data_IF_603428701163
#
_entry.id   IF_603428701163
#
_cell.length_a   1.000
_cell.length_b   1.000
_cell.length_c   1.000
_cell.angle_alpha   90.00
_cell.angle_beta   90.00
_cell.angle_gamma   90.00
#
_symmetry.space_group_name_H-M   'P 1'
#
loop_
_entity.id
_entity.type
_entity.pdbx_description
1 polymer ?
#
# COMPACT_ATOMS: atom_id res chain seq x y z
N UNK A 1 29.52 7.53 -15.92
CA UNK A 1 28.08 7.25 -16.10
C UNK A 1 28.34 6.53 -17.11
N UNK A 2 27.21 5.46 -16.35
CA UNK A 2 26.47 4.57 -17.40
C UNK A 2 25.75 5.61 -18.23
N UNK A 3 25.95 5.26 -19.42
CA UNK A 3 24.85 5.44 -20.71
C UNK A 3 24.26 4.63 -20.87
N UNK A 4 22.76 4.87 -21.32
CA UNK A 4 21.64 3.94 -22.10
C UNK A 4 22.48 3.15 -23.44
N UNK A 5 22.80 1.60 -23.26
CA UNK A 5 23.28 1.09 -24.51
C UNK A 5 22.41 0.21 -24.74
N UNK A 6 21.48 0.52 -25.02
CA UNK A 6 20.18 -0.82 -25.71
C UNK A 6 20.19 -1.70 -24.83
N UNK A 7 20.56 -2.04 -23.20
CA UNK A 7 20.04 -2.55 -22.28
C UNK A 7 18.75 -2.15 -21.83
N UNK A 8 17.93 -3.38 -21.14
CA UNK A 8 17.33 -2.71 -20.02
C UNK A 8 16.93 -1.79 -18.84
N UNK A 9 17.94 -1.01 -18.56
CA UNK A 9 18.32 0.54 -18.25
C UNK A 9 18.36 1.23 -19.54
N UNK A 10 17.52 2.19 -19.36
CA UNK A 10 16.94 3.32 -20.44
C UNK A 10 17.28 4.29 -20.09
N UNK A 11 17.14 4.76 -18.51
CA UNK A 11 17.78 6.07 -18.25
C UNK A 11 19.45 6.03 -17.84
N UNK A 12 19.68 7.55 -17.78
CA UNK A 12 20.67 7.82 -17.10
C UNK A 12 21.18 7.97 -15.69
N UNK A 13 22.22 7.94 -14.47
CA UNK A 13 22.13 7.92 -13.23
C UNK A 13 21.34 9.08 -13.32
N UNK A 14 21.53 10.24 -13.69
CA UNK A 14 21.09 11.82 -13.44
C UNK A 14 19.66 11.89 -13.45
N UNK A 15 18.93 11.54 -14.46
CA UNK A 15 17.95 11.05 -14.40
C UNK A 15 16.99 9.98 -13.30
N UNK A 16 17.79 8.90 -13.10
CA UNK A 16 17.47 8.68 -12.49
C UNK A 16 17.16 8.61 -10.90
N UNK A 17 18.30 9.46 -10.12
CA UNK A 17 18.64 10.02 -9.11
C UNK A 17 18.35 11.31 -8.85
N UNK A 18 18.43 11.97 -9.79
CA UNK A 18 18.17 13.71 -8.94
C UNK A 18 17.40 13.98 -10.26
N UNK A 19 16.67 13.20 -10.92
CA UNK A 19 15.80 13.49 -12.13
C UNK A 19 15.63 14.77 -12.97
N UNK A 20 17.15 14.61 -13.18
CA UNK A 20 17.57 16.11 -14.30
C UNK A 20 17.63 15.50 -15.44
N UNK A 21 17.59 16.06 -16.70
CA UNK A 21 18.04 16.03 -17.59
C UNK A 21 18.24 17.39 -18.23
N UNK A 22 19.44 17.96 -19.20
CA UNK A 22 20.19 19.14 -19.45
C UNK A 22 20.25 18.51 -21.16
N UNK A 23 19.81 20.10 -21.74
CA UNK A 23 20.10 20.17 -23.04
C UNK A 23 20.62 21.35 -23.08
N UNK A 24 20.81 21.63 -24.65
CA UNK A 24 21.76 22.76 -24.81
C UNK A 24 21.44 23.18 -26.36
N UNK A 25 21.37 24.37 -26.87
CA UNK A 25 21.21 24.63 -27.84
C UNK A 25 22.14 24.96 -29.07
N UNK A 26 21.85 24.50 -29.94
CA UNK A 26 20.51 24.25 -31.11
C UNK A 26 19.25 23.22 -30.89
N UNK A 27 18.23 23.84 -30.06
CA UNK A 27 17.12 23.48 -29.59
C UNK A 27 16.22 23.01 -31.36
N UNK A 28 16.11 21.77 -32.12
CA UNK A 28 15.60 21.95 -33.08
C UNK A 28 13.84 22.43 -32.89
N UNK A 29 13.30 23.02 -33.59
CA UNK A 29 12.06 23.19 -33.36
C UNK A 29 11.49 23.75 -32.04
N UNK A 30 12.34 23.81 -31.21
CA UNK A 30 12.50 24.21 -30.13
C UNK A 30 11.46 23.57 -29.05
N UNK A 31 11.92 22.33 -29.21
CA UNK A 31 11.07 21.09 -28.71
C UNK A 31 12.05 20.32 -28.14
N UNK A 32 12.22 20.12 -26.70
CA UNK A 32 12.77 19.25 -25.86
C UNK A 32 12.34 17.94 -25.56
N UNK A 33 12.50 17.03 -25.96
CA UNK A 33 12.36 15.23 -25.60
C UNK A 33 13.27 15.13 -24.39
N UNK A 34 12.45 14.39 -23.76
CA UNK A 34 12.91 14.20 -22.31
C UNK A 34 13.18 12.77 -22.37
N UNK A 35 13.18 11.97 -22.01
CA UNK A 35 13.70 10.28 -21.83
C UNK A 35 13.70 9.40 -20.06
N UNK A 36 13.07 10.33 -19.92
CA UNK A 36 12.29 9.76 -18.36
C UNK A 36 11.81 8.59 -18.13
N UNK A 37 11.89 7.60 -17.37
CA UNK A 37 10.67 6.15 -17.48
C UNK A 37 9.63 7.09 -17.02
N UNK A 38 9.34 8.31 -16.07
CA UNK A 38 8.37 9.05 -15.62
C UNK A 38 7.71 10.00 -16.41
N UNK A 39 6.66 9.67 -16.46
CA UNK A 39 6.01 10.75 -17.66
C UNK A 39 5.47 11.89 -17.07
N UNK A 40 5.94 13.21 -17.66
CA UNK A 40 5.70 14.43 -17.67
C UNK A 40 4.22 15.29 -17.22
N UNK A 41 3.79 15.69 -15.99
CA UNK A 41 2.34 15.77 -15.78
C UNK A 41 2.81 17.62 -15.73
N UNK A 42 1.96 18.03 -16.72
CA UNK A 42 1.77 19.32 -17.17
C UNK A 42 0.19 20.29 -16.81
N UNK A 43 0.56 20.98 -15.93
CA UNK A 43 -0.78 21.93 -15.91
C UNK A 43 -0.86 23.34 -16.45
N UNK A 44 0.21 23.79 -15.68
CA UNK A 44 0.38 25.05 -16.68
C UNK A 44 1.83 25.58 -16.19
N UNK A 45 2.77 27.14 -17.05
CA UNK A 45 3.90 27.25 -17.26
C UNK A 45 4.43 28.33 -15.67
N UNK A 46 3.14 28.92 -15.46
CA UNK A 46 2.73 30.45 -14.58
C UNK A 46 2.83 30.24 -13.79
N UNK A 47 3.95 30.13 -12.14
CA UNK A 47 3.82 30.13 -10.81
C UNK A 47 2.49 30.71 -10.56
N UNK A 48 2.08 31.56 -11.05
CA UNK A 48 0.89 32.61 -10.38
C UNK A 48 -0.81 32.15 -10.98
N UNK A 49 -0.35 31.15 -11.65
CA UNK A 49 -1.90 30.83 -12.39
C UNK A 49 -2.45 29.37 -11.67
N UNK A 50 -3.42 28.97 -11.46
CA UNK A 50 -4.21 27.67 -10.83
C UNK A 50 -3.61 26.84 -12.30
N UNK A 51 -3.21 25.42 -11.44
CA UNK A 51 -2.77 24.27 -12.07
C UNK A 51 -1.56 24.26 -12.43
N UNK A 52 -0.43 25.22 -11.90
CA UNK A 52 0.96 25.49 -11.68
C UNK A 52 1.18 24.03 -10.81
N UNK A 53 0.53 23.97 -9.94
CA UNK A 53 1.29 23.34 -8.67
C UNK A 53 1.05 21.73 -9.02
N UNK A 54 0.21 21.29 -10.13
CA UNK A 54 -0.09 19.96 -10.70
C UNK A 54 1.06 19.50 -11.25
N UNK A 55 2.01 20.40 -11.98
CA UNK A 55 3.08 20.00 -12.32
C UNK A 55 4.21 19.55 -11.95
N UNK A 56 4.63 17.95 -12.27
CA UNK A 56 5.08 17.44 -11.52
C UNK A 56 6.83 16.86 -11.78
N UNK A 57 7.07 18.50 -12.57
CA UNK A 57 8.63 19.16 -12.93
C UNK A 57 8.59 20.29 -13.04
N UNK A 58 9.83 21.33 -13.08
CA UNK A 58 10.12 22.44 -13.27
C UNK A 58 11.47 22.16 -14.36
N UNK A 59 10.86 23.46 -15.06
CA UNK A 59 11.85 24.11 -16.23
C UNK A 59 12.83 25.05 -16.01
N UNK A 60 14.06 24.77 -16.25
CA UNK A 60 15.20 25.75 -15.97
C UNK A 60 15.92 26.23 -17.53
N UNK A 61 16.28 27.30 -17.41
CA UNK A 61 16.99 28.21 -17.80
C UNK A 61 18.02 28.88 -17.72
N UNK A 62 19.44 28.55 -18.36
CA UNK A 62 20.44 29.36 -18.47
C UNK A 62 21.65 29.78 -19.43
N UNK A 63 21.82 31.22 -19.63
CA UNK A 63 22.54 31.79 -20.48
C UNK A 63 24.44 30.79 -21.03
N UNK A 64 24.70 30.54 -19.53
CA UNK A 64 25.72 29.99 -19.40
C UNK A 64 26.06 28.28 -19.34
N UNK A 65 24.98 27.79 -18.81
CA UNK A 65 24.97 26.34 -18.39
C UNK A 65 25.92 26.24 -17.22
N UNK A 66 26.30 26.93 -16.52
CA UNK A 66 27.00 26.92 -15.26
C UNK A 66 26.08 26.82 -13.99
N UNK A 67 26.61 26.12 -12.92
CA UNK A 67 25.91 25.66 -11.83
C UNK A 67 25.41 26.97 -10.94
N UNK A 68 24.43 26.95 -10.28
CA UNK A 68 23.65 28.58 -9.69
C UNK A 68 23.83 29.74 -10.61
N UNK A 69 23.42 29.43 -11.92
CA UNK A 69 23.18 30.06 -13.25
C UNK A 69 21.63 29.92 -13.63
N UNK A 70 21.28 29.54 -13.43
CA UNK A 70 19.71 28.20 -13.78
C UNK A 70 18.92 29.07 -12.99
N UNK A 71 17.78 30.07 -13.84
CA UNK A 71 16.75 30.19 -12.77
C UNK A 71 15.41 29.85 -14.09
N UNK A 72 14.12 29.71 -13.14
CA UNK A 72 13.15 29.14 -13.55
C UNK A 72 12.58 29.55 -14.82
N UNK A 73 11.75 28.48 -15.35
CA UNK A 73 11.74 28.99 -16.88
C UNK A 73 9.69 29.51 -16.86
N UNK A 74 9.42 30.47 -16.74
CA UNK A 74 7.78 31.21 -16.67
C UNK A 74 7.83 30.96 -17.65
N UNK A 75 8.43 31.02 -18.92
CA UNK A 75 7.46 31.51 -20.20
C UNK A 75 6.47 30.37 -21.02
N UNK A 76 5.57 31.22 -21.88
CA UNK A 76 4.62 29.74 -22.35
C UNK A 76 5.49 28.40 -22.81
N UNK A 77 5.12 27.21 -22.25
CA UNK A 77 5.40 26.36 -23.19
C UNK A 77 4.06 24.97 -23.15
N UNK A 78 4.57 24.16 -23.95
CA UNK A 78 3.35 23.07 -23.38
C UNK A 78 4.00 21.64 -23.66
N UNK A 79 3.60 20.64 -22.94
CA UNK A 79 3.63 19.63 -22.55
C UNK A 79 3.05 18.41 -23.65
N UNK A 80 3.02 17.55 -24.26
CA UNK A 80 2.61 17.00 -24.38
C UNK A 80 3.64 15.43 -24.60
N UNK A 81 3.25 14.22 -23.86
CA UNK A 81 4.03 12.84 -23.51
C UNK A 81 5.52 13.58 -22.71
N UNK A 82 6.45 13.02 -23.16
CA UNK A 82 7.78 13.90 -22.68
C UNK A 82 8.29 14.85 -23.62
N UNK A 83 7.80 15.36 -24.17
CA UNK A 83 8.01 16.87 -25.18
C UNK A 83 7.45 18.13 -24.90
N UNK A 84 8.41 18.61 -24.80
CA UNK A 84 8.37 20.14 -24.41
C UNK A 84 8.45 20.73 -25.25
N UNK A 85 7.56 21.71 -26.02
CA UNK A 85 7.52 22.48 -26.94
C UNK A 85 7.53 24.26 -26.56
N UNK A 86 8.74 24.62 -26.39
CA UNK A 86 8.48 26.56 -26.25
C UNK A 86 7.72 26.82 -27.47
N UNK A 87 7.73 28.24 -26.50
CA UNK A 87 6.63 29.19 -27.46
C UNK A 87 7.24 30.29 -28.12
N UNK A 88 8.79 30.56 -27.20
CA UNK A 88 9.51 31.38 -27.86
C UNK A 88 10.93 30.73 -27.91
N UNK A 89 11.16 30.58 -29.32
CA UNK A 89 12.69 30.21 -29.74
C UNK A 89 13.70 29.79 -29.25
N UNK A 90 14.45 29.38 -28.23
CA UNK A 90 15.78 29.49 -27.99
C UNK A 90 16.97 30.36 -28.37
N UNK A 91 17.81 30.99 -27.79
CA UNK A 91 18.99 31.69 -28.44
C UNK A 91 20.13 30.27 -28.13
N UNK A 92 20.75 30.95 -29.36
CA UNK A 92 22.25 30.42 -29.00
C UNK A 92 22.77 30.33 -27.94
N UNK A 93 23.47 29.07 -27.56
CA UNK A 93 24.12 28.98 -26.11
C UNK A 93 23.21 28.70 -25.14
N UNK A 94 22.02 28.87 -25.29
CA UNK A 94 20.54 28.49 -23.95
C UNK A 94 21.24 27.28 -23.60
N UNK A 95 21.04 26.91 -22.33
CA UNK A 95 20.60 25.83 -21.39
C UNK A 95 19.92 25.53 -21.11
N UNK A 96 19.05 24.09 -21.01
CA UNK A 96 17.69 24.08 -19.90
C UNK A 96 17.75 22.88 -19.32
N UNK A 97 17.14 22.77 -18.40
CA UNK A 97 17.48 21.26 -17.82
C UNK A 97 16.04 21.27 -17.06
N UNK A 98 15.62 20.28 -17.23
CA UNK A 98 14.12 19.75 -16.92
C UNK A 98 14.43 19.02 -15.85
N UNK A 99 13.91 19.24 -14.71
CA UNK A 99 14.21 19.12 -13.36
C UNK A 99 12.68 18.37 -12.64
N UNK A 100 12.50 16.85 -12.71
CA UNK A 100 11.29 16.41 -11.40
C UNK A 100 11.58 16.80 -10.32
N UNK A 101 10.45 16.76 -9.64
CA UNK A 101 10.03 16.95 -8.19
C UNK A 101 10.42 16.24 -7.28
N UNK A 102 11.09 16.55 -6.56
CA UNK A 102 12.04 15.79 -5.25
C UNK A 102 11.69 16.52 -3.84
N UNK A 103 11.86 15.00 -2.61
CA UNK A 103 11.20 15.44 -1.85
C UNK A 103 12.26 16.38 -0.58
N UNK A 104 13.15 16.58 -1.29
CA UNK A 104 14.84 17.25 -0.49
C UNK A 104 14.67 18.63 -1.64
N UNK A 105 14.01 19.23 -2.66
CA UNK A 105 14.24 20.17 -3.66
C UNK A 105 15.19 19.69 -4.39
N UNK A 106 14.85 20.40 -5.73
CA UNK A 106 15.59 19.79 -7.19
C UNK A 106 17.44 20.67 -6.88
N UNK A 107 18.31 20.14 -7.93
CA UNK A 107 19.38 20.93 -7.56
C UNK A 107 19.86 22.18 -8.60
N UNK A 108 18.49 22.82 -9.12
CA UNK A 108 19.05 23.67 -10.22
C UNK A 108 17.78 24.95 -9.25
N UNK A 109 18.06 26.55 -9.72
CA UNK A 109 17.17 27.39 -9.83
C UNK A 109 17.49 27.30 -7.59
N UNK A 110 16.33 28.01 -7.41
CA UNK A 110 16.52 28.07 -5.90
C UNK A 110 16.21 26.77 -4.69
N UNK A 111 16.37 25.30 -5.92
CA UNK A 111 15.68 24.07 -4.94
C UNK A 111 14.73 24.12 -4.27
N UNK A 112 13.50 24.64 -5.28
CA UNK A 112 12.37 24.85 -4.49
C UNK A 112 11.70 24.29 -5.07
N UNK A 113 11.96 22.35 -6.29
CA UNK A 113 11.41 21.66 -6.69
C UNK A 113 11.35 20.23 -5.99
N UNK A 114 10.08 21.04 -4.84
CA UNK A 114 9.16 19.93 -4.06
C UNK A 114 8.22 19.17 -4.43
N UNK A 115 8.64 18.05 -4.59
CA UNK A 115 7.50 16.59 -4.24
C UNK A 115 8.28 15.38 -4.16
N UNK A 116 7.49 14.37 -4.79
CA UNK A 116 7.76 13.08 -4.49
C UNK A 116 7.91 12.25 -5.94
N UNK A 117 8.35 13.13 -7.19
CA UNK A 117 8.27 12.27 -8.46
C UNK A 117 9.34 11.51 -8.50
N UNK A 118 10.46 12.25 -8.21
CA UNK A 118 12.00 11.17 -8.40
C UNK A 118 11.78 10.22 -7.11
N UNK A 119 11.19 9.95 -6.14
CA UNK A 119 11.67 9.41 -5.30
C UNK A 119 10.30 8.29 -5.56
N UNK A 120 9.26 8.55 -6.48
CA UNK A 120 8.28 7.36 -7.16
C UNK A 120 8.84 6.77 -8.56
N UNK A 121 9.54 7.13 -8.86
CA UNK A 121 10.71 6.65 -9.85
C UNK A 121 11.66 5.54 -9.42
N UNK A 122 12.31 5.46 -8.06
CA UNK A 122 13.00 4.62 -7.58
C UNK A 122 12.17 3.12 -7.39
N UNK A 123 13.41 2.38 -8.42
CA UNK A 123 12.91 1.13 -8.43
C UNK A 123 12.00 0.91 -9.86
N UNK A 124 11.39 1.56 -10.72
CA UNK A 124 10.63 0.91 -11.65
C UNK A 124 11.34 0.32 -12.79
N UNK A 125 12.79 -0.02 -12.84
CA UNK A 125 13.36 -0.88 -13.31
C UNK A 125 12.91 -2.00 -13.07
N UNK A 126 12.63 -2.49 -11.69
CA UNK A 126 12.15 -3.83 -11.33
C UNK A 126 10.98 -4.40 -11.78
N UNK A 127 10.27 -3.40 -12.23
CA UNK A 127 8.65 -3.55 -12.28
C UNK A 127 8.25 -3.63 -13.82
N UNK A 128 7.12 -4.02 -14.61
CA UNK A 128 6.61 -3.62 -15.79
C UNK A 128 5.17 -3.36 -15.88
N UNK A 129 4.54 -3.05 -16.55
CA UNK A 129 3.06 -2.66 -16.95
C UNK A 129 1.91 -3.85 -17.08
N UNK A 130 0.87 -3.80 -17.25
CA UNK A 130 0.25 -5.05 -17.37
C UNK A 130 0.06 -4.92 -19.00
N UNK A 131 -0.13 -3.86 -19.62
CA UNK A 131 -0.37 -3.58 -21.10
C UNK A 131 1.22 -4.16 -21.94
N UNK A 132 2.27 -4.20 -21.37
CA UNK A 132 3.79 -4.79 -21.69
C UNK A 132 3.67 -5.96 -21.69
N UNK A 133 3.05 -6.34 -20.38
CA UNK A 133 3.39 -8.15 -20.32
C UNK A 133 2.32 -8.50 -21.26
N UNK A 134 1.39 -7.84 -21.66
CA UNK A 134 0.26 -8.39 -22.54
C UNK A 134 0.85 -8.48 -23.84
N UNK A 135 1.58 -6.97 -24.35
CA UNK A 135 2.03 -7.23 -25.81
C UNK A 135 3.17 -7.97 -25.82
N UNK A 136 4.24 -8.11 -24.89
CA UNK A 136 5.24 -8.96 -25.30
C UNK A 136 4.61 -10.58 -25.05
N UNK A 137 3.56 -11.18 -24.53
CA UNK A 137 2.77 -12.21 -24.24
C UNK A 137 2.32 -12.46 -25.93
N UNK A 138 1.60 -11.39 -26.43
CA UNK A 138 1.30 -11.92 -27.98
C UNK A 138 2.14 -12.22 -28.83
N UNK A 139 3.97 -11.13 -28.55
CA UNK A 139 4.67 -11.17 -29.66
C UNK A 139 5.69 -12.52 -29.25
N UNK A 140 5.71 -12.93 -27.97
CA UNK A 140 6.26 -14.02 -27.97
C UNK A 140 5.59 -15.64 -27.83
N UNK A 141 4.69 -15.71 -27.25
CA UNK A 141 3.34 -17.28 -27.18
C UNK A 141 2.36 -17.40 -28.39
N UNK A 142 2.15 -15.73 -28.97
CA UNK A 142 0.75 -16.25 -29.81
C UNK A 142 1.76 -16.08 -31.01
N UNK A 143 1.01 -16.69 -32.31
CA UNK A 143 1.11 -17.20 -33.71
C UNK A 143 1.58 -18.24 -34.29
N UNK A 144 1.56 -18.44 -35.80
CA UNK A 144 1.82 -19.49 -36.50
C UNK A 144 3.33 -20.44 -36.03
N UNK A 145 2.76 -21.32 -36.01
CA UNK A 145 3.96 -22.49 -35.70
C UNK A 145 4.08 -22.55 -33.47
N UNK A 146 3.14 -21.30 -33.09
CA UNK A 146 3.55 -21.53 -31.67
C UNK A 146 2.25 -22.61 -31.32
N UNK A 147 2.46 -22.60 -30.15
CA UNK A 147 1.15 -23.87 -29.21
C UNK A 147 -0.14 -22.50 -29.04
N UNK A 148 -0.37 -21.44 -28.85
CA UNK A 148 -1.42 -20.32 -29.43
C UNK A 148 -1.18 -19.84 -30.80
N UNK A 149 -2.09 -20.45 -31.74
CA UNK A 149 -1.87 -20.03 -33.31
C UNK A 149 -2.23 -18.49 -33.24
N UNK A 150 -3.64 -18.44 -32.31
CA UNK A 150 -4.00 -17.02 -32.36
C UNK A 150 -4.51 -16.97 -31.22
N UNK A 151 -4.87 -15.70 -30.88
CA UNK A 151 -5.61 -15.63 -29.64
C UNK A 151 -5.92 -13.68 -29.62
N UNK A 152 -7.41 -13.74 -29.00
CA UNK A 152 -7.69 -12.34 -28.74
C UNK A 152 -6.82 -11.52 -28.08
N UNK A 153 -6.45 -10.25 -28.03
CA UNK A 153 -6.11 -9.38 -27.13
C UNK A 153 -6.72 -8.78 -25.81
N UNK A 154 -8.20 -9.06 -26.09
CA UNK A 154 -9.00 -8.92 -24.60
C UNK A 154 -8.97 -10.22 -23.88
N UNK A 155 -8.91 -11.44 -24.47
CA UNK A 155 -9.15 -12.84 -23.90
C UNK A 155 -7.75 -12.99 -22.84
N UNK A 156 -6.34 -12.40 -23.72
CA UNK A 156 -5.00 -12.54 -22.96
C UNK A 156 -5.53 -11.82 -21.87
N UNK A 157 -6.04 -9.95 -21.68
CA UNK A 157 -5.85 -9.28 -21.08
C UNK A 157 -7.42 -9.67 -19.71
N UNK A 158 -7.89 -10.70 -20.06
CA UNK A 158 -8.63 -11.21 -19.05
C UNK A 158 -7.77 -12.00 -17.88
N UNK A 159 -7.24 -12.87 -18.65
CA UNK A 159 -6.45 -13.98 -18.28
C UNK A 159 -5.15 -14.04 -17.59
N UNK A 160 -4.72 -12.17 -18.32
CA UNK A 160 -3.56 -11.52 -16.92
C UNK A 160 -4.05 -11.06 -15.75
N UNK A 161 -5.41 -10.65 -15.97
CA UNK A 161 -6.03 -9.65 -15.07
C UNK A 161 -6.18 -10.89 -13.75
N UNK A 162 -7.21 -12.00 -14.29
CA UNK A 162 -7.39 -12.96 -13.10
C UNK A 162 -5.66 -13.60 -12.39
N UNK A 163 -4.70 -13.85 -13.72
CA UNK A 163 -3.60 -14.22 -13.30
C UNK A 163 -2.98 -13.42 -12.28
N UNK A 164 -2.82 -12.16 -12.17
CA UNK A 164 -2.46 -11.16 -11.30
C UNK A 164 -3.38 -10.99 -10.13
N UNK A 165 -4.24 -11.23 -10.12
CA UNK A 165 -5.16 -11.37 -8.62
C UNK A 165 -4.70 -12.95 -7.70
N UNK A 166 -4.58 -14.11 -8.64
CA UNK A 166 -3.88 -15.58 -8.16
C UNK A 166 -2.62 -15.17 -7.57
N UNK A 167 -2.01 -13.97 -7.93
CA UNK A 167 -0.48 -13.97 -7.70
C UNK A 167 -0.48 -12.95 -6.25
N UNK A 168 -1.79 -11.70 -6.54
CA UNK A 168 -1.67 -10.56 -5.27
C UNK A 168 -2.37 -11.25 -3.83
N UNK A 169 -3.12 -12.39 -4.11
CA UNK A 169 -4.00 -13.17 -3.05
C UNK A 169 -2.63 -13.44 -2.11
N UNK A 170 -1.65 -13.90 -2.73
CA UNK A 170 -0.13 -14.90 -2.20
C UNK A 170 0.41 -14.74 -2.63
N UNK A 171 1.36 -13.62 -2.52
CA UNK A 171 2.77 -13.32 -3.08
C UNK A 171 2.77 -11.72 -3.29
N UNK A 172 1.93 -10.85 -3.52
CA UNK A 172 2.53 -9.88 -3.24
C UNK A 172 2.12 -8.82 -2.07
N UNK A 173 2.52 -7.49 -1.47
CA UNK A 173 2.48 -7.05 -0.13
C UNK A 173 0.79 -6.87 -0.44
N UNK A 174 -0.11 -7.70 -0.52
CA UNK A 174 -1.42 -7.85 0.23
C UNK A 174 -1.52 -7.02 1.17
N UNK A 175 -1.09 -7.29 2.19
CA UNK A 175 -0.07 -6.72 3.17
C UNK A 175 0.14 -5.06 2.85
N UNK A 176 -0.86 -4.05 2.86
CA UNK A 176 -0.38 -2.95 3.02
C UNK A 176 -0.19 -2.53 4.75
N UNK A 177 0.86 -1.05 4.89
CA UNK A 177 0.88 -0.30 5.90
C UNK A 177 0.41 0.69 5.74
N UNK A 178 -0.01 1.43 7.06
CA UNK A 178 -0.46 2.81 7.14
C UNK A 178 -0.48 3.38 8.77
N UNK A 179 0.27 4.28 8.75
CA UNK A 179 0.57 5.29 9.90
C UNK A 179 -0.68 5.75 9.87
N UNK A 180 -1.42 6.04 11.10
CA UNK A 180 -2.48 6.49 11.66
C UNK A 180 -2.63 6.90 13.18
N UNK A 181 -3.08 8.22 13.20
CA UNK A 181 -2.98 8.90 14.61
C UNK A 181 -4.33 8.54 15.13
N UNK A 182 -4.60 8.23 16.70
CA UNK A 182 -5.49 7.62 17.16
C UNK A 182 -6.40 9.25 17.59
N UNK A 183 -7.30 9.23 17.06
CA UNK A 183 -8.40 11.03 17.34
C UNK A 183 -8.51 10.62 18.98
N UNK A 184 -8.92 11.55 19.25
CA UNK A 184 -9.58 11.92 20.76
C UNK A 184 -10.51 11.08 20.72
N UNK A 185 -10.99 10.46 19.88
CA UNK A 185 -12.73 10.02 19.76
C UNK A 185 -12.50 8.84 19.60
N UNK A 186 -11.05 7.98 20.02
CA UNK A 186 -10.67 6.81 19.65
C UNK A 186 -11.11 5.71 18.31
N UNK A 187 -11.06 6.19 17.44
CA UNK A 187 -11.87 5.51 16.32
C UNK A 187 -11.21 6.41 15.23
N UNK A 188 -10.81 4.75 14.11
CA UNK A 188 -9.89 5.62 12.99
C UNK A 188 -11.10 4.76 11.57
N UNK A 189 -11.36 5.56 10.73
CA UNK A 189 -11.80 4.59 9.41
C UNK A 189 -10.90 4.12 8.51
N UNK A 190 -11.37 2.82 8.05
CA UNK A 190 -10.51 1.65 7.49
C UNK A 190 -10.11 2.45 6.08
N UNK A 191 -8.90 2.09 5.19
CA UNK A 191 -8.74 2.44 3.80
C UNK A 191 -9.57 1.59 3.03
N UNK A 192 -9.92 2.60 2.10
CA UNK A 192 -11.22 2.14 0.83
C UNK A 192 -11.20 0.45 0.55
N UNK A 193 -9.93 0.15 0.39
CA UNK A 193 -9.28 -1.28 -0.22
C UNK A 193 -9.45 -2.16 0.21
N UNK A 194 -9.89 -1.68 2.24
CA UNK A 194 -9.58 -2.62 3.37
C UNK A 194 -10.22 -4.31 3.13
N UNK A 195 -9.66 -5.00 3.66
CA UNK A 195 -10.23 -6.51 3.38
C UNK A 195 -10.38 -7.08 4.77
N UNK A 196 -9.15 -7.05 5.31
CA UNK A 196 -8.71 -8.04 6.68
C UNK A 196 -7.75 -7.29 7.04
N UNK A 197 -7.78 -7.45 8.87
CA UNK A 197 -6.16 -6.86 9.21
C UNK A 197 -5.47 -8.02 9.58
N UNK A 198 -3.88 -7.92 9.23
CA UNK A 198 -3.14 -8.57 9.35
C UNK A 198 -2.29 -8.37 10.78
N UNK A 199 -2.21 -7.06 10.98
CA UNK A 199 -1.26 -6.50 12.70
C UNK A 199 -1.92 -5.30 12.53
N UNK A 200 -2.11 -4.60 14.14
CA UNK A 200 -1.95 -3.73 14.55
C UNK A 200 -1.15 -3.35 15.49
N UNK A 201 -0.81 -2.21 15.82
CA UNK A 201 0.53 -1.98 16.46
C UNK A 201 0.26 0.03 16.96
N UNK A 202 0.87 -0.17 18.13
CA UNK A 202 1.69 1.58 18.59
C UNK A 202 3.00 1.42 18.05
N UNK A 203 3.36 3.01 17.95
CA UNK A 203 4.36 3.33 17.81
C UNK A 203 4.82 3.98 19.26
N UNK A 204 6.35 3.77 19.74
CA UNK A 204 6.42 4.62 21.10
C UNK A 204 7.25 5.98 20.77
N UNK A 205 8.03 6.37 21.26
CA UNK A 205 8.44 7.77 20.94
C UNK A 205 10.25 7.18 20.96
N UNK A 206 10.70 6.30 20.94
CA UNK A 206 11.63 5.52 20.45
C UNK A 206 11.73 4.79 19.20
N UNK A 207 10.21 4.62 18.34
CA UNK A 207 10.06 4.17 17.13
C UNK A 207 9.83 2.53 17.28
N UNK A 208 9.53 2.09 18.77
CA UNK A 208 9.82 0.66 19.10
C UNK A 208 7.88 -0.03 18.55
N UNK A 209 7.96 -0.95 17.81
CA UNK A 209 5.97 -1.46 18.28
C UNK A 209 5.80 -2.29 18.63
N UNK A 210 4.94 -1.92 19.27
CA UNK A 210 3.86 -2.93 20.24
C UNK A 210 2.57 -2.63 19.50
N UNK A 211 2.17 -4.28 19.88
CA UNK A 211 1.18 -4.99 18.97
C UNK A 211 -0.23 -4.73 20.20
N UNK A 212 -1.11 -4.37 19.25
CA UNK A 212 -2.27 -4.37 19.97
C UNK A 212 -2.69 -5.31 19.38
N UNK A 213 -3.84 -5.96 20.42
CA UNK A 213 -4.58 -7.18 20.24
C UNK A 213 -5.90 -6.82 20.00
N UNK A 214 -6.82 -7.44 19.20
CA UNK A 214 -8.65 -7.85 19.01
C UNK A 214 -8.96 -7.95 20.60
N UNK A 215 -10.12 -7.12 20.93
CA UNK A 215 -10.61 -7.19 22.25
C UNK A 215 -12.17 -8.33 22.22
N UNK A 216 -12.14 -9.40 23.42
CA UNK A 216 -13.28 -10.47 22.95
C UNK A 216 -14.35 -9.64 24.41
N UNK A 217 -13.98 -8.67 24.96
CA UNK A 217 -14.24 -8.25 25.93
C UNK A 217 -15.92 -7.09 25.60
N UNK A 218 -16.04 -6.88 24.28
CA UNK A 218 -17.12 -6.22 24.08
C UNK A 218 -17.53 -6.87 22.07
N UNK A 219 -18.10 -5.88 21.89
CA UNK A 219 -18.72 -6.48 20.50
C UNK A 219 -19.46 -5.21 20.21
N UNK A 220 -19.56 -5.08 18.64
CA UNK A 220 -20.09 -4.00 17.83
C UNK A 220 -21.43 -4.56 17.70
N UNK A 221 -22.69 -4.29 17.70
CA UNK A 221 -24.07 -5.01 17.58
C UNK A 221 -23.89 -4.12 15.90
N UNK A 222 -24.58 -4.99 15.32
CA UNK A 222 -25.01 -4.60 13.79
C UNK A 222 -26.05 -3.92 13.65
N UNK A 223 -27.53 -4.26 14.26
CA UNK A 223 -28.10 -3.17 14.59
C UNK A 223 -28.24 -2.42 15.65
N UNK A 224 -29.05 -1.39 15.74
CA UNK A 224 -29.23 -0.71 17.35
C UNK A 224 -30.70 -0.15 17.42
N UNK A 225 -31.51 -1.10 17.21
CA UNK A 225 -32.78 -0.49 17.28
C UNK A 225 -33.86 0.60 18.21
N UNK A 226 -33.92 1.68 18.17
CA UNK A 226 -34.61 2.47 19.68
C UNK A 226 -35.61 1.83 19.42
N UNK A 227 -35.77 2.09 21.20
CA UNK A 227 -37.40 1.23 21.38
C UNK A 227 -38.16 1.66 22.66
N UNK A 228 -39.30 1.59 22.17
CA UNK A 228 -40.11 2.34 23.30
C UNK A 228 -40.00 1.79 25.10
N UNK A 229 -40.84 2.18 25.93
CA UNK A 229 -40.83 1.93 27.30
C UNK A 229 -41.05 0.40 27.70
N UNK A 230 -41.96 0.05 27.03
CA UNK A 230 -42.04 -1.41 26.64
C UNK A 230 -40.95 -2.45 25.92
N UNK A 231 -40.04 -2.31 25.27
CA UNK A 231 -38.73 -2.65 24.61
C UNK A 231 -38.94 -3.46 22.95
N UNK A 232 -40.46 -2.28 22.60
CA UNK A 232 -40.70 -2.68 21.23
C UNK A 232 -40.07 -1.82 20.46
N UNK A 233 -39.21 -2.36 18.97
CA UNK A 233 -38.29 -1.21 18.60
C UNK A 233 -38.93 -0.35 17.59
N UNK A 234 -39.03 0.89 17.49
CA UNK A 234 -40.09 1.92 16.94
C UNK A 234 -39.60 2.22 15.45
N UNK A 235 -40.61 2.51 14.57
CA UNK A 235 -40.53 1.91 13.22
C UNK A 235 -40.36 3.58 12.69
N UNK A 236 -39.87 3.61 11.53
CA UNK A 236 -40.15 5.17 10.64
C UNK A 236 -41.41 5.16 9.82
N UNK A 237 -41.87 5.87 9.05
CA UNK A 237 -42.56 6.23 8.43
C UNK A 237 -42.63 5.16 7.28
N UNK A 238 -41.47 4.76 6.79
CA UNK A 238 -41.42 3.47 5.67
C UNK A 238 -41.33 2.19 6.59
N UNK A 239 -41.71 1.89 7.51
CA UNK A 239 -42.12 0.79 8.30
C UNK A 239 -40.49 0.46 8.38
N UNK A 240 -39.32 0.78 8.57
CA UNK A 240 -38.03 0.15 8.72
C UNK A 240 -37.70 0.81 10.09
N UNK A 241 -36.95 -0.07 11.65
CA UNK A 241 -36.42 0.37 12.53
C UNK A 241 -35.45 1.33 12.40
N UNK A 242 -35.89 2.33 13.44
CA UNK A 242 -35.34 3.59 13.91
C UNK A 242 -33.81 3.16 14.44
N UNK A 243 -32.75 3.19 13.99
CA UNK A 243 -31.54 2.80 14.45
C UNK A 243 -30.87 3.76 15.26
N UNK A 244 -30.45 3.87 16.35
CA UNK A 244 -29.41 4.68 17.38
C UNK A 244 -27.78 4.21 17.72
N UNK A 245 -27.73 5.34 18.38
CA UNK A 245 -25.96 4.84 18.45
C UNK A 245 -26.08 4.43 19.43
N UNK A 246 -25.04 3.31 19.55
CA UNK A 246 -24.67 1.82 20.23
C UNK A 246 -24.03 2.11 21.82
N UNK A 247 -24.92 1.94 22.63
CA UNK A 247 -24.61 2.13 24.20
C UNK A 247 -23.56 1.34 24.75
N UNK A 248 -23.44 0.29 23.58
CA UNK A 248 -22.24 -0.76 24.29
C UNK A 248 -20.84 0.14 23.87
N UNK A 249 -20.86 0.34 22.60
CA UNK A 249 -19.49 1.46 21.86
C UNK A 249 -19.60 2.33 22.76
N UNK A 250 -20.51 2.87 23.29
CA UNK A 250 -20.21 4.44 24.08
C UNK A 250 -19.61 3.84 25.28
N UNK A 251 -20.27 3.29 25.90
CA UNK A 251 -19.82 2.52 27.74
C UNK A 251 -18.18 1.89 27.36
N UNK A 252 -18.25 1.06 26.23
CA UNK A 252 -16.69 0.76 26.28
C UNK A 252 -15.73 1.87 25.28
N UNK A 253 -16.12 2.90 25.02
CA UNK A 253 -14.97 4.02 24.85
C UNK A 253 -14.65 4.94 25.66
N UNK A 254 -15.58 4.74 26.89
CA UNK A 254 -15.46 5.24 28.19
C UNK A 254 -14.40 4.90 29.83
N UNK A 255 -14.34 3.28 29.22
CA UNK A 255 -13.70 2.32 29.87
C UNK A 255 -12.48 2.68 29.91
N UNK A 256 -11.70 2.77 31.23
CA UNK A 256 -10.37 2.60 31.47
C UNK A 256 -9.82 1.65 31.43
N UNK A 257 -8.64 0.99 30.63
CA UNK A 257 -7.81 -0.24 30.73
C UNK A 257 -7.49 -0.59 32.73
N UNK A 258 -7.45 -0.08 33.30
CA UNK A 258 -7.31 -0.08 34.73
C UNK A 258 -8.47 -0.74 35.17
N UNK A 259 -9.32 -0.09 34.82
CA UNK A 259 -10.71 -1.04 35.51
C UNK A 259 -11.28 -2.25 35.03
N UNK A 260 -10.50 -2.28 33.31
CA UNK A 260 -10.61 -3.28 32.76
C UNK A 260 -9.95 -4.63 33.66
N UNK A 261 -9.19 -4.23 33.74
CA UNK A 261 -7.80 -5.42 34.33
C UNK A 261 -8.21 -5.78 36.20
N UNK A 262 -8.64 -4.54 36.63
CA UNK A 262 -9.01 -4.80 37.62
C UNK A 262 -10.27 -5.50 38.24
N UNK A 263 -11.30 -5.48 37.22
CA UNK A 263 -12.66 -6.21 37.10
C UNK A 263 -12.56 -7.52 36.83
N UNK A 264 -11.32 -8.29 36.28
CA UNK A 264 -10.67 -9.20 35.44
C UNK A 264 -9.70 -9.95 36.45
N UNK A 265 -8.90 -9.59 37.88
CA UNK A 265 -8.52 -9.70 38.86
C UNK A 265 -9.34 -10.63 39.90
N UNK A 266 -8.77 -12.13 39.94
CA UNK A 266 -9.06 -13.15 41.33
C UNK A 266 -9.12 -12.03 42.42
N UNK A 267 -8.50 -11.12 42.27
CA UNK A 267 -8.46 -10.40 44.30
C UNK A 267 -9.92 -9.49 44.13
N UNK A 268 -10.72 -9.22 42.99
CA UNK A 268 -12.18 -8.71 43.14
C UNK A 268 -12.96 -8.49 41.78
N UNK A 269 -12.51 -9.66 41.06
CA UNK A 269 -13.39 -9.51 39.73
C UNK A 269 -14.47 -10.75 39.32
N UNK A 270 -14.10 -11.38 39.75
CA UNK A 270 -15.10 -12.75 40.03
C UNK A 270 -16.36 -12.97 40.37
N UNK A 271 -16.57 -11.88 41.32
CA UNK A 271 -18.11 -11.23 41.72
C UNK A 271 -18.44 -10.64 41.01
N UNK A 272 -18.34 -9.53 40.33
CA UNK A 272 -18.28 -8.65 39.40
C UNK A 272 -18.49 -8.65 38.12
N UNK A 273 -17.65 -9.66 37.78
CA UNK A 273 -17.96 -10.17 36.37
C UNK A 273 -18.80 -11.09 36.16
N UNK A 274 -19.51 -11.80 37.02
CA UNK A 274 -20.39 -12.56 37.20
C UNK A 274 -21.96 -11.76 37.58
N UNK A 275 -21.70 -10.33 38.17
CA UNK A 275 -22.72 -9.45 38.12
C UNK A 275 -23.74 -10.54 39.97
N UNK A 276 -22.40 -10.51 40.46
CA UNK A 276 -22.80 -10.96 41.82
C UNK A 276 -22.47 -9.82 43.05
N UNK A 277 -20.97 -9.22 42.35
CA UNK A 277 -20.51 -8.69 42.85
C UNK A 277 -20.94 -6.85 43.19
N UNK A 278 -20.68 -6.24 44.81
CA UNK A 278 -21.05 -4.73 44.89
C UNK A 278 -19.70 -4.04 45.06
N UNK A 279 -19.74 -2.85 44.86
CA UNK A 279 -17.90 -2.05 44.54
C UNK A 279 -17.80 -2.06 46.32
N UNK A 280 -16.50 -2.97 47.13
CA UNK A 280 -15.55 -2.85 47.99
C UNK A 280 -15.52 -4.01 48.57
N UNK A 281 -16.46 -5.48 47.89
CA UNK A 281 -16.41 -6.76 48.42
C UNK A 281 -14.96 -7.13 48.28
N UNK A 282 -13.64 -7.37 48.85
CA UNK A 282 -12.65 -8.10 49.15
C UNK A 282 -13.05 -9.16 49.23
N UNK A 283 -12.84 -10.17 48.31
CA UNK A 283 -13.29 -11.99 47.97
C UNK A 283 -12.07 -12.56 48.78
N UNK A 284 -11.99 -12.41 50.33
CA UNK A 284 -11.32 -13.46 51.13
C UNK A 284 -11.41 -14.94 51.11
N UNK A 285 -12.39 -15.22 49.90
CA UNK A 285 -12.27 -16.87 50.03
C UNK A 285 -11.95 -17.91 49.28
N UNK A 286 -10.32 -17.93 48.21
CA UNK A 286 -10.03 -18.52 47.48
C UNK A 286 -8.62 -19.11 47.63
N UNK A 287 -8.46 -20.38 48.19
CA UNK A 287 -7.35 -21.05 48.49
C UNK A 287 -6.52 -20.80 47.03
N UNK A 288 -5.84 -20.44 46.55
CA UNK A 288 -4.87 -20.85 45.35
C UNK A 288 -4.93 -19.70 43.80
N UNK A 289 -6.38 -19.04 44.49
CA UNK A 289 -6.40 -18.04 42.91
C UNK A 289 -5.89 -16.95 42.73
N UNK A 290 -5.24 -16.22 44.19
CA UNK A 290 -4.91 -15.29 44.63
C UNK A 290 -4.18 -14.47 43.84
N UNK A 291 -3.23 -14.62 42.93
CA UNK A 291 -2.26 -14.08 42.69
C UNK A 291 -2.57 -15.24 40.71
N UNK A 292 -2.90 -14.59 39.95
CA UNK A 292 -3.08 -15.06 38.45
C UNK A 292 -3.58 -13.91 38.08
N UNK A 293 -2.90 -13.06 36.87
CA UNK A 293 -3.49 -12.21 35.95
C UNK A 293 -3.90 -13.16 34.72
N UNK A 294 -4.72 -13.14 34.23
CA UNK A 294 -5.26 -14.01 33.07
C UNK A 294 -4.11 -13.54 31.34
N UNK A 295 -3.50 -14.26 31.01
CA UNK A 295 -2.71 -13.59 30.48
C UNK A 295 -3.63 -12.84 29.01
N UNK A 296 -4.85 -13.72 28.63
CA UNK A 296 -5.35 -12.76 27.12
C UNK A 296 -5.83 -11.91 27.39
N UNK A 297 -5.57 -11.02 28.42
CA UNK A 297 -6.84 -9.86 28.89
C UNK A 297 -5.72 -8.62 29.62
N UNK A 298 -4.75 -9.52 30.22
CA UNK A 298 -3.94 -8.95 31.15
C UNK A 298 -2.45 -8.15 30.12
N UNK A 299 -2.93 -7.18 29.46
CA UNK A 299 -1.99 -6.27 28.65
C UNK A 299 -2.05 -4.26 28.44
N UNK A 300 -0.85 -3.95 28.75
CA UNK A 300 -0.98 -3.22 28.75
C UNK A 300 -0.82 -2.04 27.76
N UNK A 301 -0.92 -2.76 26.44
CA UNK A 301 -0.74 -2.13 24.64
C UNK A 301 -2.07 -1.67 24.44
N UNK A 302 -2.90 -1.85 25.11
CA UNK A 302 -4.47 -1.37 24.79
C UNK A 302 -5.02 -2.26 23.69
N UNK A 303 -6.36 -2.17 23.61
CA UNK A 303 -7.29 -3.59 22.07
C UNK A 303 -7.79 -2.43 21.17
N UNK A 304 -8.24 -3.07 20.00
CA UNK A 304 -9.04 -2.61 19.21
C UNK A 304 -10.27 -3.52 18.78
N UNK A 305 -11.26 -2.58 18.51
CA UNK A 305 -12.14 -3.33 17.81
C UNK A 305 -12.55 -3.04 16.36
N UNK A 306 -13.42 -3.73 15.18
CA UNK A 306 -13.57 -3.65 14.16
C UNK A 306 -14.98 -3.10 13.42
N UNK A 307 -15.28 -2.52 13.46
CA UNK A 307 -17.27 -2.10 13.27
C UNK A 307 -16.98 -2.05 11.49
N UNK A 308 -17.57 -3.31 11.32
CA UNK A 308 -17.85 -3.42 9.80
C UNK A 308 -19.27 -2.62 9.50
N UNK A 309 -20.02 -2.50 9.84
CA UNK A 309 -21.01 -1.43 9.72
C UNK A 309 -20.80 0.26 9.44
N UNK A 310 -19.78 0.47 10.04
CA UNK A 310 -19.54 1.93 10.20
C UNK A 310 -18.13 2.08 9.57
N UNK A 311 -17.69 1.01 9.09
CA UNK A 311 -16.10 0.87 8.47
C UNK A 311 -15.03 1.72 8.94
N UNK A 312 -15.11 1.50 11.02
CA UNK A 312 -13.98 2.18 11.37
C UNK A 312 -13.66 1.25 12.41
N UNK A 313 -12.07 1.55 12.84
CA UNK A 313 -11.25 0.46 13.73
C UNK A 313 -11.83 1.64 15.17
N UNK A 314 -12.03 0.81 16.28
CA UNK A 314 -12.13 1.60 17.78
C UNK A 314 -10.82 1.38 18.37
N UNK A 315 -10.26 1.74 19.11
CA UNK A 315 -9.53 1.54 20.49
C UNK A 315 -9.60 1.86 21.50
N UNK A 316 -8.80 1.39 22.72
CA UNK A 316 -9.54 1.53 24.34
C UNK A 316 -8.70 2.88 24.53
N UNK A 317 -8.88 3.49 25.35
CA UNK A 317 -8.66 5.29 25.37
C UNK A 317 -7.25 5.45 26.04
N UNK A 318 -6.25 4.53 26.48
CA UNK A 318 -4.84 4.80 26.38
C UNK A 318 -3.95 4.92 25.10
N UNK A 319 -4.77 4.53 24.21
CA UNK A 319 -4.53 5.07 22.92
C UNK A 319 -4.83 6.03 22.31
N UNK A 320 -5.27 6.85 22.82
CA UNK A 320 -5.71 8.35 22.56
C UNK A 320 -4.89 9.23 22.12
N UNK A 321 -4.22 9.84 20.98
CA UNK A 321 -2.94 10.32 20.12
C UNK A 321 -2.04 9.91 20.10
N UNK A 322 -2.12 8.20 20.37
CA UNK A 322 -0.79 7.62 20.12
C UNK A 322 -0.90 7.62 18.35
N UNK A 323 0.26 7.22 18.36
CA UNK A 323 0.62 7.08 16.38
C UNK A 323 0.51 4.92 16.27
N UNK A 324 -0.37 4.89 15.53
CA UNK A 324 -0.85 3.82 15.74
C UNK A 324 -0.16 2.98 14.05
N UNK A 325 0.03 1.63 13.59
CA UNK A 325 0.10 0.95 12.35
C UNK A 325 -0.66 0.16 12.16
N UNK A 326 -1.30 0.49 11.25
CA UNK A 326 -2.60 -0.50 10.73
C UNK A 326 -2.27 -1.47 9.45
N UNK A 327 -1.71 -2.32 9.65
CA UNK A 327 -1.24 -3.84 8.39
C UNK A 327 -2.34 -4.62 8.13
N UNK A 328 -2.62 -4.06 6.85
CA UNK A 328 -4.33 -4.96 6.65
C UNK A 328 -3.79 -5.24 4.93
N UNK A 329 -4.52 -6.60 4.57
CA UNK A 329 -4.85 -7.06 3.48
C UNK A 329 -5.46 -6.11 2.46
N UNK A 330 -5.51 -5.65 1.48
CA UNK A 330 -5.43 -4.69 0.28
C UNK A 330 -6.38 -5.78 -0.36
N UNK A 331 -7.28 -5.52 -1.32
CA UNK A 331 -8.20 -6.28 -2.16
C UNK A 331 -7.69 -6.43 -3.68
N UNK A 332 -6.35 -5.63 -3.47
CA UNK A 332 -5.16 -5.61 -5.21
C UNK A 332 -5.93 -4.47 -6.31
N UNK A 333 -7.20 -4.34 -5.75
CA UNK A 333 -7.73 -3.74 -6.85
C UNK A 333 -7.85 -2.04 -6.73
N UNK A 334 -6.84 -1.82 -6.13
CA UNK A 334 -6.49 0.11 -6.61
C UNK A 334 -6.46 0.11 -7.90
N UNK A 335 -6.45 1.49 -8.09
CA UNK A 335 -6.44 2.35 -9.25
C UNK A 335 -5.73 1.32 -10.43
N UNK A 336 -6.63 0.88 -11.33
CA UNK A 336 -5.87 0.35 -12.85
C UNK A 336 -4.51 0.87 -13.59
N UNK A 337 -4.51 2.22 -13.32
CA UNK A 337 -3.27 2.74 -13.37
C UNK A 337 -1.75 2.60 -13.08
N UNK A 338 -2.10 1.61 -11.90
CA UNK A 338 -0.55 1.52 -11.18
C UNK A 338 -0.89 -0.06 -10.82
N UNK A 339 -1.17 -0.70 -11.57
CA UNK A 339 -0.90 -2.15 -11.59
C UNK A 339 0.88 -2.24 -11.82
N UNK A 340 2.07 -2.05 -11.25
CA UNK A 340 3.08 -2.53 -11.37
C UNK A 340 3.52 -4.15 -11.06
N UNK A 341 3.99 -4.65 -11.98
CA UNK A 341 3.89 -5.66 -11.93
C UNK A 341 5.56 -6.47 -11.84
N UNK A 342 6.12 -7.33 -10.46
CA UNK A 342 7.70 -7.28 -10.72
C UNK A 342 8.03 -8.01 -12.49
N UNK A 343 9.20 -7.79 -12.51
CA UNK A 343 9.53 -8.79 -13.79
C UNK A 343 9.81 -10.16 -13.13
N UNK A 344 10.18 -9.88 -12.12
CA UNK A 344 10.37 -11.77 -11.31
C UNK A 344 8.93 -12.45 -11.49
N UNK A 345 8.23 -11.93 -11.48
CA UNK A 345 6.46 -12.97 -11.91
C UNK A 345 6.40 -12.86 -12.75
N UNK A 346 6.48 -12.43 -14.24
CA UNK A 346 6.08 -12.20 -15.54
C UNK A 346 6.50 -13.47 -15.86
N UNK A 347 7.21 -14.48 -15.88
CA UNK A 347 7.02 -15.77 -16.21
C UNK A 347 6.21 -16.57 -15.78
N UNK A 348 6.29 -16.21 -15.03
CA UNK A 348 4.93 -16.84 -13.67
C UNK A 348 3.74 -16.84 -14.42
N UNK A 349 3.04 -15.23 -14.74
CA UNK A 349 1.80 -15.31 -15.46
C UNK A 349 1.95 -15.59 -16.71
N UNK A 350 2.89 -15.63 -17.53
CA UNK A 350 3.06 -15.92 -19.02
C UNK A 350 2.65 -17.26 -18.89
N UNK A 351 2.91 -18.60 -17.83
CA UNK A 351 2.59 -19.68 -17.55
C UNK A 351 1.17 -19.75 -17.20
N UNK A 352 0.18 -18.95 -16.70
CA UNK A 352 -0.95 -18.73 -16.18
C UNK A 352 -1.41 -18.76 -17.05
N UNK A 353 -1.41 -17.48 -17.76
CA UNK A 353 -2.18 -16.94 -19.01
C UNK A 353 -1.91 -18.34 -20.30
N UNK A 354 -0.76 -18.92 -20.58
CA UNK A 354 -0.55 -19.99 -21.52
C UNK A 354 -1.40 -21.00 -21.29
N UNK A 355 -1.84 -21.31 -19.89
CA UNK A 355 -2.37 -22.51 -19.54
C UNK A 355 -4.05 -22.08 -20.02
N UNK A 356 -4.21 -20.96 -19.10
CA UNK A 356 -5.66 -20.58 -18.98
C UNK A 356 -6.01 -20.50 -20.52
N UNK A 357 -5.94 -20.11 -21.64
CA UNK A 357 -6.22 -19.83 -22.89
C UNK A 357 -6.10 -21.70 -23.85
N UNK A 358 -5.27 -22.34 -23.39
CA UNK A 358 -4.97 -23.54 -23.80
C UNK A 358 -6.40 -24.56 -23.03
N UNK A 359 -6.20 -24.66 -21.71
CA UNK A 359 -7.62 -25.02 -21.28
C UNK A 359 -9.15 -24.83 -21.61
N UNK A 360 -8.94 -23.58 -21.80
CA UNK A 360 -10.68 -22.49 -22.18
C UNK A 360 -10.75 -23.51 -23.70
N UNK A 361 -9.74 -23.86 -25.04
CA UNK A 361 -10.30 -24.05 -26.02
C UNK A 361 -10.55 -25.55 -25.47
N UNK A 362 -11.91 -25.40 -27.02
CA UNK A 362 -11.97 -26.92 -27.63
C UNK A 362 -10.99 -27.96 -28.17
N UNK A 363 -10.80 -28.86 -28.27
CA UNK A 363 -10.06 -29.87 -29.03
C UNK A 363 -8.60 -30.17 -28.42
N UNK A 364 -8.37 -29.20 -27.37
CA UNK A 364 -6.78 -29.47 -26.69
C UNK A 364 -6.56 -31.19 -26.32
N UNK A 365 -5.30 -31.25 -26.37
CA UNK A 365 -5.06 -32.93 -26.14
C UNK A 365 -4.67 -32.26 -24.60
N UNK A 366 -5.40 -33.50 -23.64
CA UNK A 366 -5.53 -33.07 -22.31
C UNK A 366 -3.99 -33.22 -21.50
N UNK A 367 -2.60 -33.53 -21.97
CA UNK A 367 -1.35 -33.94 -21.83
C UNK A 367 -0.77 -32.48 -22.20
N UNK A 368 -0.91 -31.42 -23.00
CA UNK A 368 -0.48 -30.46 -22.63
C UNK A 368 -0.92 -29.43 -21.84
N UNK A 369 -2.45 -29.86 -21.99
CA UNK A 369 -3.46 -28.87 -20.67
C UNK A 369 -2.32 -29.37 -19.56
N UNK A 370 -2.39 -30.53 -19.11
CA UNK A 370 -1.59 -30.82 -17.89
C UNK A 370 -0.22 -30.42 -17.73
N UNK A 371 0.60 -30.47 -18.92
CA UNK A 371 2.16 -29.92 -18.99
C UNK A 371 2.17 -28.80 -18.38
N UNK A 372 1.07 -27.82 -18.98
CA UNK A 372 1.11 -26.21 -18.82
C UNK A 372 0.72 -26.14 -17.40
N UNK A 373 -0.27 -26.72 -16.79
CA UNK A 373 -0.65 -26.63 -15.26
C UNK A 373 0.62 -26.93 -14.55
N UNK A 374 1.22 -28.26 -14.71
CA UNK A 374 2.77 -28.61 -13.71
C UNK A 374 4.02 -27.40 -14.02
N UNK A 375 4.16 -26.81 -15.18
CA UNK A 375 4.58 -25.48 -15.34
C UNK A 375 3.92 -24.14 -14.90
N UNK A 376 2.97 -23.59 -14.90
CA UNK A 376 2.18 -23.13 -13.93
C UNK A 376 2.21 -22.84 -12.73
N UNK A 377 2.25 -23.70 -11.98
CA UNK A 377 2.32 -23.77 -10.79
C UNK A 377 3.86 -24.33 -9.82
N UNK A 378 4.84 -25.24 -11.24
CA UNK A 378 5.93 -24.39 -10.37
C UNK A 378 6.92 -22.94 -10.42
N UNK A 379 6.88 -22.23 -12.01
CA UNK A 379 6.75 -21.53 -11.91
C UNK A 379 6.53 -20.20 -11.04
N UNK A 380 4.54 -20.28 -10.93
CA UNK A 380 3.79 -19.73 -9.38
C UNK A 380 5.26 -19.70 -8.37
N UNK A 381 5.23 -20.98 -7.79
CA UNK A 381 6.25 -21.15 -6.53
C UNK A 381 7.65 -20.51 -6.91
N UNK A 382 8.30 -20.86 -8.13
CA UNK A 382 9.28 -20.02 -7.74
C UNK A 382 9.11 -18.42 -7.86
N UNK A 383 8.19 -18.32 -8.80
CA UNK A 383 8.16 -16.31 -8.41
C UNK A 383 7.62 -16.11 -6.76
N UNK A 384 7.04 -17.25 -5.90
CA UNK A 384 6.72 -16.45 -4.48
C UNK A 384 8.08 -16.08 -3.68
N UNK A 385 9.21 -17.20 -4.43
CA UNK A 385 10.07 -17.74 -2.97
C UNK A 385 11.08 -16.35 -3.75
N UNK A 386 11.16 -15.79 -5.06
CA UNK A 386 11.75 -15.08 -5.53
C UNK A 386 11.48 -13.53 -4.72
N UNK A 387 10.02 -13.23 -4.48
CA UNK A 387 9.52 -12.21 -4.39
C UNK A 387 9.37 -12.28 -2.43
N UNK A 388 9.69 -13.41 -1.95
CA UNK A 388 9.39 -13.44 -0.34
C UNK A 388 10.68 -12.45 -0.26
N UNK A 389 11.13 -12.12 0.63
CA UNK A 389 12.42 -11.46 1.17
C UNK A 389 12.43 -11.82 2.61
N UNK A 390 12.61 -13.79 2.50
CA UNK A 390 13.07 -14.58 3.06
C UNK A 390 14.71 -14.13 3.31
N UNK A 391 15.28 -13.59 4.31
CA UNK A 391 16.68 -13.52 4.40
C UNK A 391 17.07 -14.54 5.41
N UNK A 392 18.10 -16.00 5.05
CA UNK A 392 18.15 -16.76 5.39
C UNK A 392 19.03 -16.48 6.55
N UNK A 393 19.79 -15.44 6.50
CA UNK A 393 20.97 -14.89 7.96
C UNK A 393 19.77 -14.47 9.03
N UNK A 394 18.81 -13.76 8.51
CA UNK A 394 17.82 -13.65 9.85
C UNK A 394 16.93 -14.32 10.49
N UNK A 395 17.04 -15.43 9.85
CA UNK A 395 16.52 -17.10 10.82
C UNK A 395 17.63 -17.68 11.52
N UNK A 396 18.97 -17.68 11.13
CA UNK A 396 19.98 -18.06 11.73
C UNK A 396 20.16 -16.68 12.99
N UNK A 397 20.12 -15.70 12.68
CA UNK A 397 19.86 -14.48 14.43
C UNK A 397 18.94 -15.10 15.13
N UNK A 398 17.87 -15.62 15.23
CA UNK A 398 17.21 -15.98 15.65
C UNK A 398 17.28 -17.30 16.21
N UNK A 399 17.45 -18.27 15.39
CA UNK A 399 17.82 -19.54 15.84
C UNK A 399 19.10 -19.88 16.46
N UNK A 400 20.39 -18.90 16.50
CA UNK A 400 21.56 -18.76 17.26
C UNK A 400 21.46 -18.26 19.14
N UNK A 401 20.06 -18.15 19.57
CA UNK A 401 19.95 -17.84 20.58
C UNK A 401 19.08 -18.98 21.19
N UNK A 402 18.65 -20.04 20.57
CA UNK A 402 17.69 -21.24 20.87
C UNK A 402 18.12 -22.18 21.66
N UNK A 403 19.54 -22.51 20.79
CA UNK A 403 20.35 -23.58 21.52
C UNK A 403 21.08 -23.53 22.61
N UNK A 404 20.47 -22.39 23.31
CA UNK A 404 21.58 -22.51 25.51
C UNK A 404 20.92 -23.20 25.32
N UNK A 405 21.60 -24.55 25.82
CA UNK A 405 20.80 -25.26 26.93
C UNK A 405 21.34 -24.63 28.00
N UNK A 406 20.47 -24.23 28.77
CA UNK A 406 20.86 -23.49 30.20
C UNK A 406 20.92 -25.23 31.18
N UNK A 407 22.37 -25.60 31.21
CA UNK A 407 22.40 -26.47 32.31
C UNK A 407 22.16 -25.80 33.38
N UNK A 408 21.30 -26.73 34.27
CA UNK A 408 21.15 -26.75 35.16
C UNK A 408 21.61 -27.58 36.39
#
# INVERSE_FOLDING_TARGET
MAKPNNGLITETNAQYYSGSQTFEAPIVNSTITTTFNTDLIFGNSDPTTPGYNLNNFRLYISPLGLPGTFVEYTSAYTVVDNVITLSVAPQSNEWFVVQLLSEYGGEYGDRDAFGDTVENNYGGYAYTTLEDVITNFMIGYVGAGKLIPSAKTTDVMFFAKRGLQEFSYDTLKSIRSQELTVSPNLGVVLPQDYVNYVNVSWIDNQGVKHIIYPTTLTTNPYETPSQDRQGIPIQDNAEENINTTSLTEERWAKNDLKEINDAQSNLTGMLLSDGLGYPGMYGDNYLGQRYGLQPETSQINGWFTINERTGKMSFSSDLAGRIIVLEYISDGLGYDADMKIPKLAEEALYAHISHAIIASRINQPEYVVQRLRRERSAKLRNAKIRLSNIKLNEFVQIARGKSKWIKY
#
